data_IF_370041966004
#
_entry.id   IF_370041966004
#
_cell.length_a   1.000
_cell.length_b   1.000
_cell.length_c   1.000
_cell.angle_alpha   90.00
_cell.angle_beta   90.00
_cell.angle_gamma   90.00
#
_symmetry.space_group_name_H-M   'P 1'
#
loop_
_entity.id
_entity.type
_entity.pdbx_description
1 polymer ?
#
# COMPACT_ATOMS: atom_id res chain seq x y z
N UNK A 1 -27.21 2.26 37.09
CA UNK A 1 -28.34 1.65 36.54
C UNK A 1 -28.75 2.34 35.03
N UNK A 2 -28.00 3.04 34.05
CA UNK A 2 -28.46 3.53 32.95
C UNK A 2 -27.26 2.98 31.63
N UNK A 3 -26.24 1.95 32.55
CA UNK A 3 -25.09 1.24 31.71
C UNK A 3 -25.83 0.05 31.23
N UNK A 4 -26.30 -0.92 32.81
CA UNK A 4 -26.75 -1.83 32.55
C UNK A 4 -27.77 -1.81 31.63
N UNK A 5 -28.61 -1.14 31.55
CA UNK A 5 -30.06 -0.73 30.35
C UNK A 5 -29.56 -1.04 28.46
N UNK A 6 -28.53 -0.47 28.76
CA UNK A 6 -27.58 0.15 27.40
C UNK A 6 -27.04 -0.93 26.71
N UNK A 7 -26.32 -1.78 27.72
CA UNK A 7 -25.90 -3.26 27.84
C UNK A 7 -26.80 -4.20 27.07
N UNK A 8 -27.50 -4.29 27.62
CA UNK A 8 -28.84 -5.15 27.43
C UNK A 8 -29.49 -5.07 26.03
N UNK A 9 -29.65 -3.84 25.93
CA UNK A 9 -29.76 -2.86 24.41
C UNK A 9 -29.52 -3.36 23.25
N UNK A 10 -27.59 -3.39 23.75
CA UNK A 10 -26.78 -3.31 22.43
C UNK A 10 -26.64 -5.24 22.45
N UNK A 11 -27.02 -6.31 23.34
CA UNK A 11 -26.52 -7.55 23.20
C UNK A 11 -27.65 -8.08 22.58
N UNK A 12 -29.00 -7.32 22.59
CA UNK A 12 -30.67 -7.41 21.88
C UNK A 12 -30.23 -7.18 20.32
N UNK A 13 -29.53 -6.13 19.77
CA UNK A 13 -29.09 -5.75 18.75
C UNK A 13 -28.42 -6.54 17.88
N UNK A 14 -27.59 -6.92 18.79
CA UNK A 14 -26.47 -7.80 18.24
C UNK A 14 -27.18 -8.84 17.59
N UNK A 15 -27.71 -9.96 18.84
CA UNK A 15 -28.20 -11.08 18.60
C UNK A 15 -29.56 -10.90 17.08
N UNK A 16 -29.90 -9.72 16.84
CA UNK A 16 -30.90 -9.63 15.54
C UNK A 16 -30.13 -9.44 14.21
N UNK A 17 -28.21 -8.78 14.60
CA UNK A 17 -28.14 -8.98 13.61
C UNK A 17 -26.74 -10.09 13.14
N UNK A 18 -26.80 -10.84 14.33
CA UNK A 18 -26.27 -12.25 13.67
C UNK A 18 -27.45 -13.31 13.33
N UNK A 19 -28.96 -12.90 13.35
CA UNK A 19 -29.85 -13.31 13.01
C UNK A 19 -30.12 -13.29 11.42
N UNK A 20 -29.79 -11.45 11.28
CA UNK A 20 -29.60 -11.10 9.63
C UNK A 20 -28.24 -11.66 8.66
N UNK A 21 -27.05 -11.78 9.59
CA UNK A 21 -26.12 -12.54 9.02
C UNK A 21 -26.71 -13.95 8.44
N UNK A 22 -27.14 -15.09 9.37
CA UNK A 22 -27.11 -16.01 9.22
C UNK A 22 -28.53 -16.46 7.85
N UNK A 23 -29.39 -15.35 7.48
CA UNK A 23 -30.51 -15.31 6.45
C UNK A 23 -29.22 -14.71 4.86
N UNK A 24 -28.63 -14.03 4.98
CA UNK A 24 -27.94 -13.49 4.24
C UNK A 24 -28.13 -11.94 3.82
N UNK A 25 -27.74 -11.11 3.01
CA UNK A 25 -27.87 -10.16 2.16
C UNK A 25 -28.85 -9.97 1.44
N UNK A 26 -29.12 -11.04 0.53
CA UNK A 26 -30.16 -11.15 -0.63
C UNK A 26 -31.18 -10.90 -0.08
N UNK A 27 -31.54 -12.11 1.22
CA UNK A 27 -32.60 -12.28 1.27
C UNK A 27 -33.19 -11.22 2.18
N UNK A 28 -32.46 -10.10 2.75
CA UNK A 28 -32.80 -9.24 3.75
C UNK A 28 -33.50 -8.02 2.27
N UNK A 29 -32.31 -8.16 1.62
CA UNK A 29 -32.94 -7.29 0.50
C UNK A 29 -34.64 -7.52 0.20
N UNK A 30 -34.50 -8.71 -0.28
CA UNK A 30 -35.85 -9.21 -0.66
C UNK A 30 -36.75 -9.24 0.38
N UNK A 31 -36.46 -9.26 1.52
CA UNK A 31 -37.83 -9.18 2.57
C UNK A 31 -38.07 -7.79 2.53
N UNK A 32 -37.36 -6.85 2.96
CA UNK A 32 -37.59 -5.38 2.08
C UNK A 32 -38.02 -4.80 1.76
N UNK A 33 -38.03 -5.67 0.08
CA UNK A 33 -38.71 -5.17 -0.56
C UNK A 33 -40.12 -5.64 -0.79
N UNK A 34 -40.38 -6.92 0.28
CA UNK A 34 -41.88 -7.37 -0.13
C UNK A 34 -42.31 -6.88 1.16
N UNK A 35 -41.51 -6.28 2.54
CA UNK A 35 -42.31 -5.40 3.46
C UNK A 35 -43.11 -4.11 3.49
N UNK A 36 -44.25 -4.01 3.91
CA UNK A 36 -44.86 -2.93 3.70
C UNK A 36 -44.60 -1.62 4.14
N UNK A 37 -45.00 -0.21 4.36
CA UNK A 37 -44.11 0.59 4.97
C UNK A 37 -44.06 0.69 6.45
N UNK A 38 -45.21 -0.70 7.09
CA UNK A 38 -45.35 -0.61 8.69
C UNK A 38 -44.65 -1.39 9.14
N UNK A 39 -43.79 -2.11 8.29
CA UNK A 39 -43.22 -3.10 8.93
C UNK A 39 -42.05 -2.78 10.11
N UNK A 40 -42.48 -2.88 11.67
CA UNK A 40 -41.19 -2.54 12.35
C UNK A 40 -39.65 -3.40 12.67
N UNK A 41 -39.57 -4.23 12.20
CA UNK A 41 -38.60 -4.44 11.22
C UNK A 41 -37.47 -3.82 10.37
N UNK A 42 -38.29 -2.94 9.44
CA UNK A 42 -37.93 -2.31 8.28
C UNK A 42 -36.55 -1.27 8.32
N UNK A 43 -37.10 -0.79 9.59
CA UNK A 43 -35.96 0.25 9.63
C UNK A 43 -34.65 0.05 10.42
N UNK A 44 -34.90 -1.17 10.91
CA UNK A 44 -33.27 -2.29 11.46
C UNK A 44 -32.46 -2.77 10.54
N UNK A 45 -33.43 -3.72 9.61
CA UNK A 45 -33.44 -4.58 8.40
C UNK A 45 -31.74 -3.55 7.31
N UNK A 46 -32.94 -2.21 7.08
CA UNK A 46 -32.25 -0.65 6.33
C UNK A 46 -30.65 -0.76 7.29
N UNK A 47 -31.30 -0.48 8.39
CA UNK A 47 -29.93 0.24 8.92
C UNK A 47 -28.64 -0.76 9.35
N UNK A 48 -28.63 -2.18 9.12
CA UNK A 48 -27.93 -3.24 9.12
C UNK A 48 -27.52 -3.47 8.09
N UNK A 49 -28.00 -3.33 6.85
CA UNK A 49 -27.56 -2.96 5.46
C UNK A 49 -26.47 -1.98 5.28
N UNK A 50 -27.18 -0.85 5.82
CA UNK A 50 -26.44 0.30 5.66
C UNK A 50 -24.64 -0.16 6.54
N UNK A 51 -24.85 -0.57 7.32
CA UNK A 51 -23.76 -0.89 8.58
C UNK A 51 -22.57 -1.68 7.53
N UNK A 52 -23.34 -2.67 6.72
CA UNK A 52 -22.08 -3.68 6.13
C UNK A 52 -21.27 -2.80 5.00
N UNK A 53 -22.54 -1.94 4.14
CA UNK A 53 -21.76 -0.84 2.97
C UNK A 53 -20.83 -0.38 3.15
N UNK A 54 -21.00 0.57 4.61
CA UNK A 54 -19.97 1.01 5.10
C UNK A 54 -18.43 0.56 5.36
N UNK A 55 -18.73 -0.65 6.39
CA UNK A 55 -17.44 -1.63 6.00
C UNK A 55 -16.94 -2.07 5.40
N UNK A 56 -18.05 -2.17 3.75
CA UNK A 56 -17.15 -2.55 2.56
C UNK A 56 -16.74 -1.62 2.18
N UNK A 57 -16.78 -0.32 2.60
CA UNK A 57 -16.42 0.90 1.69
C UNK A 57 -14.98 1.10 2.43
N UNK A 58 -15.12 1.19 3.74
CA UNK A 58 -13.89 1.12 4.48
C UNK A 58 -12.85 0.39 4.22
N UNK A 59 -13.00 -1.19 4.10
CA UNK A 59 -12.12 -1.64 3.43
C UNK A 59 -11.71 -1.68 2.40
N UNK A 60 -12.65 -1.37 1.27
CA UNK A 60 -11.89 -0.45 -0.08
C UNK A 60 -10.98 0.48 0.06
N UNK A 61 -11.01 1.55 0.95
CA UNK A 61 -10.83 2.48 1.37
C UNK A 61 -9.14 2.29 2.10
N UNK A 62 -9.47 1.46 3.03
CA UNK A 62 -8.19 0.95 3.75
C UNK A 62 -7.32 0.55 2.18
N UNK A 63 -7.45 -0.57 1.59
CA UNK A 63 -6.62 -1.39 0.54
C UNK A 63 -6.02 0.03 -0.38
N UNK A 64 -7.18 0.91 -0.88
CA UNK A 64 -6.70 1.81 -1.97
C UNK A 64 -5.40 2.63 -1.00
N UNK A 65 -5.80 3.15 0.16
CA UNK A 65 -4.59 3.46 1.53
C UNK A 65 -3.43 3.11 1.37
N UNK A 66 -3.11 1.30 1.25
CA UNK A 66 -2.02 0.56 1.51
C UNK A 66 -1.79 0.58 0.01
N UNK A 67 -2.33 0.50 -1.46
CA UNK A 67 -1.83 0.77 -2.51
C UNK A 67 -1.53 2.08 -2.86
N UNK A 68 -1.72 3.02 -2.24
CA UNK A 68 -1.31 4.72 -2.00
C UNK A 68 0.14 4.86 -1.31
N UNK A 69 -0.19 3.97 -0.10
CA UNK A 69 0.94 4.13 0.78
C UNK A 69 2.54 3.01 -0.17
N UNK A 70 1.74 1.73 -0.44
CA UNK A 70 2.89 1.03 -1.48
C UNK A 70 3.44 2.35 -2.96
N UNK A 71 3.11 2.63 -3.54
CA UNK A 71 3.02 3.65 -4.40
C UNK A 71 4.02 4.88 -3.79
N UNK A 72 3.68 5.34 -3.19
CA UNK A 72 4.59 6.17 -1.97
C UNK A 72 6.12 5.82 -1.72
N UNK A 73 6.13 4.76 -1.36
CA UNK A 73 7.58 4.01 -0.86
C UNK A 73 8.54 3.48 -2.37
N UNK A 74 7.38 3.42 -3.14
CA UNK A 74 8.15 3.07 -4.37
C UNK A 74 8.44 4.08 -5.53
N UNK A 75 8.21 5.63 -4.91
CA UNK A 75 8.00 6.95 -5.74
C UNK A 75 9.55 7.37 -4.62
N UNK A 76 9.55 7.04 -3.57
CA UNK A 76 10.50 6.86 -2.58
C UNK A 76 11.62 6.35 -2.82
N UNK A 77 11.80 4.94 -3.13
CA UNK A 77 12.61 4.14 -3.79
C UNK A 77 13.39 4.76 -5.02
N UNK A 78 12.46 5.23 -5.94
CA UNK A 78 13.12 5.98 -7.20
C UNK A 78 13.65 7.16 -6.91
N UNK A 79 13.32 7.93 -5.76
CA UNK A 79 14.08 8.90 -5.56
C UNK A 79 15.70 8.53 -5.01
N UNK A 80 15.82 7.67 -4.02
CA UNK A 80 16.78 6.97 -3.34
C UNK A 80 17.81 6.22 -4.64
N UNK A 81 16.94 5.73 -5.81
CA UNK A 81 18.04 5.32 -6.77
C UNK A 81 17.98 5.98 -7.53
N UNK A 82 18.70 7.34 -7.67
CA UNK A 82 18.96 8.21 -8.86
C UNK A 82 20.06 8.86 -7.71
N UNK A 83 19.63 8.93 -6.36
CA UNK A 83 21.23 9.60 -5.71
C UNK A 83 21.97 8.11 -5.38
N UNK A 84 21.86 6.78 -5.22
CA UNK A 84 22.46 5.92 -5.32
C UNK A 84 23.65 5.51 -7.00
N UNK A 85 22.54 6.47 -7.94
CA UNK A 85 23.84 6.18 -9.08
C UNK A 85 24.85 7.07 -9.43
N UNK A 86 24.54 8.15 -8.67
CA UNK A 86 25.67 9.08 -8.43
C UNK A 86 26.80 8.82 -8.07
N UNK A 87 26.85 8.08 -6.56
CA UNK A 87 28.12 7.82 -6.32
C UNK A 87 28.64 6.43 -7.09
N UNK A 88 27.47 5.44 -7.32
CA UNK A 88 28.75 4.23 -7.85
C UNK A 88 28.95 4.74 -9.54
N UNK A 89 28.43 5.49 -9.98
CA UNK A 89 29.13 5.96 -11.24
C UNK A 89 30.74 6.89 -11.01
N UNK A 90 30.23 7.23 -9.96
CA UNK A 90 31.44 8.08 -9.50
C UNK A 90 33.19 7.06 -9.04
N UNK A 91 32.48 6.25 -8.26
CA UNK A 91 33.72 5.05 -8.50
C UNK A 91 34.18 4.45 -9.42
N UNK A 92 33.05 4.05 -10.38
CA UNK A 92 33.63 3.12 -11.25
C UNK A 92 34.33 4.71 -13.00
N UNK A 93 34.06 5.41 -12.44
CA UNK A 93 34.33 6.58 -13.57
C UNK A 93 36.30 6.82 -12.87
N UNK A 94 36.70 6.82 -11.62
CA UNK A 94 37.37 6.65 -10.93
C UNK A 94 38.09 5.52 -11.57
N UNK A 95 37.86 4.41 -11.70
CA UNK A 95 38.48 3.15 -11.22
C UNK A 95 38.58 3.14 -13.16
N UNK A 96 38.04 3.43 -13.90
CA UNK A 96 38.21 3.57 -15.16
C UNK A 96 39.30 4.51 -15.63
N UNK A 97 39.49 5.81 -15.13
CA UNK A 97 40.65 6.83 -15.00
C UNK A 97 42.01 6.10 -14.40
N UNK A 98 42.00 5.53 -13.27
CA UNK A 98 42.91 4.83 -13.04
C UNK A 98 43.59 3.79 -13.62
N UNK A 99 42.71 2.71 -14.42
CA UNK A 99 43.04 1.35 -15.14
C UNK A 99 43.64 2.51 -16.65
N UNK A 100 43.26 3.18 -17.12
CA UNK A 100 43.89 4.23 -17.88
C UNK A 100 44.92 4.87 -18.32
N UNK A 101 45.45 5.25 -16.79
CA UNK A 101 46.46 5.66 -16.46
C UNK A 101 47.11 4.52 -16.59
N UNK A 102 47.24 3.53 -15.90
CA UNK A 102 48.35 2.44 -15.58
C UNK A 102 48.48 1.83 -16.98
N UNK A 103 47.77 1.99 -18.12
CA UNK A 103 47.83 1.43 -19.47
C UNK A 103 48.99 2.45 -20.29
N UNK A 104 48.45 3.51 -20.16
CA UNK A 104 49.41 4.58 -20.89
C UNK A 104 50.73 4.46 -19.59
N UNK A 105 51.02 4.52 -18.34
CA UNK A 105 52.29 4.74 -18.18
C UNK A 105 53.32 3.21 -18.68
N UNK A 106 52.75 2.16 -18.45
CA UNK A 106 53.23 0.83 -19.11
C UNK A 106 53.49 1.13 -20.70
N UNK A 107 52.79 1.46 -21.40
CA UNK A 107 52.62 2.08 -22.90
C UNK A 107 53.73 3.06 -22.70
N UNK A 108 53.98 4.21 -21.97
CA UNK A 108 55.52 5.05 -22.18
C UNK A 108 56.67 4.18 -21.60
N UNK A 109 56.50 3.17 -21.00
CA UNK A 109 57.91 2.57 -20.63
C UNK A 109 58.31 1.62 -22.00
N UNK A 110 57.00 0.90 -22.31
CA UNK A 110 57.17 -0.64 -23.14
C UNK A 110 57.53 0.76 -24.30
N UNK A 111 57.17 1.41 -24.95
CA UNK A 111 57.71 2.09 -26.24
C UNK A 111 58.91 2.83 -26.04
N UNK A 112 59.66 2.75 -24.78
CA UNK A 112 61.27 3.37 -24.70
C UNK A 112 60.96 5.08 -24.96
N UNK A 113 59.68 5.63 -24.51
CA UNK A 113 59.57 7.04 -24.51
C UNK A 113 60.58 7.61 -23.81
N UNK A 114 60.33 7.28 -22.68
CA UNK A 114 61.42 7.63 -21.22
C UNK A 114 62.87 7.60 -21.34
N UNK A 115 63.44 6.52 -22.70
CA UNK A 115 64.78 6.67 -22.82
C UNK A 115 64.94 7.73 -24.05
N UNK A 116 64.28 8.03 -24.81
CA UNK A 116 64.19 9.32 -25.82
C UNK A 116 64.32 10.73 -25.03
N UNK A 117 63.26 10.67 -24.76
CA UNK A 117 63.26 11.91 -23.11
C UNK A 117 65.17 12.39 -22.69
N UNK A 118 65.96 11.01 -22.41
CA UNK A 118 66.95 11.32 -21.92
C UNK A 118 68.41 11.65 -22.76
N UNK A 119 68.02 11.72 -24.16
CA UNK A 119 69.62 12.13 -24.97
C UNK A 119 68.65 13.41 -25.65
#
# INVERSE_FOLDING_TARGET
>A
MTEDRKEDAADARQARFRSYEAAGEASIRADLDAAADSDPEAATKRAWLHAKDVTRQNEQFRAMFASVSSANDAARLARESADASRRSAFWTMIAALAAAAGVIVNMAIALGWLDWMRR
#
